data_IF_531067613979
#
_entry.id   IF_531067613979
#
_cell.length_a   1.000
_cell.length_b   1.000
_cell.length_c   1.000
_cell.angle_alpha   90.00
_cell.angle_beta   90.00
_cell.angle_gamma   90.00
#
_symmetry.space_group_name_H-M   'P 1'
#
loop_
_entity.id
_entity.type
_entity.pdbx_description
1 polymer ?
#
# COMPACT_ATOMS: atom_id res chain seq x y z
N UNK A 1 0.48 -3.93 13.52
CA UNK A 1 -0.96 -3.37 13.27
C UNK A 1 -0.73 -1.92 13.57
N UNK A 2 -1.60 -1.13 13.04
CA UNK A 2 -1.27 0.65 12.66
C UNK A 2 -2.21 1.11 13.79
N UNK A 3 -2.12 2.00 15.08
CA UNK A 3 -2.60 2.30 15.52
C UNK A 3 -3.27 3.69 15.15
N UNK A 4 -2.90 4.30 14.37
CA UNK A 4 -3.54 5.70 13.70
C UNK A 4 -3.36 5.98 12.50
N UNK A 5 -3.70 5.59 11.65
CA UNK A 5 -3.72 5.51 10.01
C UNK A 5 -3.41 6.79 9.79
N UNK A 6 -4.32 7.34 10.29
CA UNK A 6 -5.02 8.97 9.82
C UNK A 6 -3.42 9.70 9.81
N UNK A 7 -2.91 9.62 10.90
CA UNK A 7 -1.60 10.27 11.70
C UNK A 7 -0.87 9.97 10.59
N UNK A 8 -0.78 8.45 10.57
CA UNK A 8 0.38 8.31 9.24
C UNK A 8 0.38 9.04 8.11
N UNK A 9 -0.68 9.11 7.16
CA UNK A 9 -1.25 9.77 5.89
C UNK A 9 -1.11 10.86 6.02
N UNK A 10 -1.06 12.08 7.15
CA UNK A 10 -1.25 13.24 7.28
C UNK A 10 0.26 13.45 7.27
N UNK A 11 0.79 12.93 7.64
CA UNK A 11 2.93 13.14 7.54
C UNK A 11 3.17 12.55 5.99
N UNK A 12 2.14 12.62 4.96
CA UNK A 12 2.76 12.75 3.64
C UNK A 12 3.01 10.93 3.61
N UNK A 13 3.00 9.93 4.38
CA UNK A 13 3.15 7.88 3.88
C UNK A 13 2.19 7.98 3.60
N UNK A 14 2.05 6.77 2.77
CA UNK A 14 0.80 5.89 2.36
C UNK A 14 0.91 4.82 2.59
N UNK A 15 -0.49 4.07 2.60
CA UNK A 15 -0.60 2.64 3.40
C UNK A 15 -1.34 1.86 2.03
N UNK A 16 -0.06 0.91 1.92
CA UNK A 16 -0.40 -0.28 0.70
C UNK A 16 -1.19 -1.36 1.54
N UNK A 17 -2.59 -1.61 0.23
CA UNK A 17 -3.14 -2.97 1.13
C UNK A 17 -2.86 -3.80 -0.07
N UNK A 18 -3.32 -5.14 0.15
CA UNK A 18 -3.69 -6.33 -0.49
C UNK A 18 -3.83 -7.50 -0.33
N UNK A 19 -5.24 -7.74 -0.51
CA UNK A 19 -5.61 -9.07 -0.58
C UNK A 19 -6.30 -8.53 1.19
N UNK A 20 -6.76 -7.39 1.09
CA UNK A 20 -7.51 -6.76 2.08
C UNK A 20 -6.84 -6.83 3.36
N UNK A 21 -5.88 -6.16 3.35
CA UNK A 21 -4.76 -6.36 4.32
C UNK A 21 -3.38 -5.01 4.44
N UNK A 22 -2.89 -4.65 5.23
CA UNK A 22 -1.70 -3.53 4.83
C UNK A 22 -0.40 -4.77 4.71
N UNK A 23 0.20 -4.45 3.64
CA UNK A 23 1.24 -4.82 3.88
C UNK A 23 2.33 -3.58 3.43
N UNK A 24 3.48 -4.30 4.26
CA UNK A 24 4.75 -3.36 4.51
C UNK A 24 5.95 -4.01 3.73
N UNK A 25 6.11 -4.76 3.22
CA UNK A 25 7.05 -5.22 2.70
C UNK A 25 6.99 -5.98 0.89
N UNK A 26 7.73 -5.30 0.00
CA UNK A 26 7.70 -5.98 -1.07
C UNK A 26 7.65 -7.17 -1.31
N UNK A 27 7.91 -8.30 -0.71
CA UNK A 27 8.28 -9.83 -0.79
C UNK A 27 6.65 -10.25 -0.65
N UNK A 28 5.69 -10.06 0.03
CA UNK A 28 4.49 -10.13 0.25
C UNK A 28 3.17 -9.49 -1.50
N UNK A 29 3.80 -9.03 -1.81
CA UNK A 29 3.01 -8.73 -3.53
C UNK A 29 3.76 -9.06 -4.36
N UNK A 30 2.76 -9.96 -4.84
CA UNK A 30 3.40 -10.80 -6.73
C UNK A 30 3.30 -9.66 -7.41
N UNK A 31 4.02 -10.16 -8.09
CA UNK A 31 4.40 -9.25 -9.83
C UNK A 31 2.72 -9.22 -10.34
N UNK A 32 2.16 -8.04 -11.22
CA UNK A 32 0.71 -8.40 -11.81
C UNK A 32 -0.07 -8.63 -10.93
N UNK A 33 -0.42 -7.87 -9.73
CA UNK A 33 -1.54 -8.26 -8.31
C UNK A 33 -1.68 -6.39 -8.39
N UNK A 34 -3.18 -6.69 -7.99
CA UNK A 34 -4.38 -5.33 -7.61
C UNK A 34 -3.60 -5.34 -6.09
N UNK A 35 -3.15 -3.98 -5.96
CA UNK A 35 -3.24 -3.07 -4.98
C UNK A 35 -3.83 -2.08 -4.98
N UNK A 36 -4.10 -1.62 -3.36
CA UNK A 36 -4.38 -0.05 -3.22
C UNK A 36 -3.56 0.42 -2.47
N UNK A 37 -3.42 1.78 -3.05
CA UNK A 37 -2.72 2.56 -2.40
C UNK A 37 -3.60 4.14 -1.73
N UNK A 38 -3.21 4.08 -0.48
CA UNK A 38 -3.96 5.22 0.58
C UNK A 38 -3.35 6.21 0.73
N UNK A 39 -3.95 7.32 0.52
CA UNK A 39 -3.15 8.95 0.40
C UNK A 39 -4.51 9.22 2.03
N UNK A 40 -3.69 10.51 2.45
CA UNK A 40 -4.36 11.17 3.22
C UNK A 40 -5.83 11.96 2.65
N UNK A 41 -6.04 11.90 1.03
CA UNK A 41 -6.81 12.66 0.57
C UNK A 41 -7.77 11.33 -0.33
N UNK A 42 -6.90 10.51 -0.56
CA UNK A 42 -8.13 9.28 -1.29
C UNK A 42 -7.32 8.13 -1.66
N UNK A 43 -7.52 7.31 -2.11
CA UNK A 43 -7.21 6.16 -2.31
C UNK A 43 -7.00 5.84 -3.86
N UNK A 44 -5.95 5.13 -4.37
CA UNK A 44 -5.96 4.71 -6.19
C UNK A 44 -5.58 3.61 -6.18
N UNK A 45 -6.10 2.76 -7.31
CA UNK A 45 -5.61 1.34 -7.17
C UNK A 45 -4.56 1.55 -8.57
N UNK A 46 -3.73 0.13 -8.02
CA UNK A 46 -2.67 0.33 -9.21
C UNK A 46 -2.33 -1.45 -9.22
N UNK A 47 -1.93 -1.59 -10.32
CA UNK A 47 -1.41 -3.23 -10.76
C UNK A 47 -0.16 -3.41 -10.54
N UNK A 48 0.47 -3.97 -9.38
CA UNK A 48 2.49 -3.90 -9.46
C UNK A 48 2.86 -4.68 -10.38
N UNK A 49 3.81 -4.07 -10.16
CA UNK A 49 5.18 -4.74 -11.85
C UNK A 49 6.40 -4.45 -10.96
N UNK A 50 6.88 -6.04 -10.93
CA UNK A 50 8.17 -6.58 -9.93
C UNK A 50 9.44 -5.98 -11.18
N UNK A 51 10.10 -5.43 -10.64
CA UNK A 51 11.50 -5.60 -11.36
C UNK A 51 12.64 -6.64 -11.01
N UNK A 52 13.41 -6.95 -11.13
CA UNK A 52 14.03 -7.99 -11.04
C UNK A 52 15.71 -6.99 -10.58
N UNK A 53 16.22 -7.60 -9.43
CA UNK A 53 17.25 -6.56 -8.64
C UNK A 53 18.87 -6.77 -9.94
#
# INVERSE_FOLDING_TARGET
>A
RLAHPDQILRRGFSLVSFGGRIVTRSSEIPAGAEISVRFADGEVEAVTKKEKP
#
